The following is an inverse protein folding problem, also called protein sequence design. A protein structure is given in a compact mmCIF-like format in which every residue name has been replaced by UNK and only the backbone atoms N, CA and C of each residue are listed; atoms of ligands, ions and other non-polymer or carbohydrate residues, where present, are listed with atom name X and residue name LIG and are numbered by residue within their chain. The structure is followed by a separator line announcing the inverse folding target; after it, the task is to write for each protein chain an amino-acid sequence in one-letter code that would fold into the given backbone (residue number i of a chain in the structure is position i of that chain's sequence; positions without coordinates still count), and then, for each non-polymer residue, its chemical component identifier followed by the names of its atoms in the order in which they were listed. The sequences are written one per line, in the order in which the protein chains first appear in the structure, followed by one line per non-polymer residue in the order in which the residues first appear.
data_IF_631045991923
#
_entry.id   IF_631045991923
#
_cell.length_a   1.000
_cell.length_b   1.000
_cell.length_c   1.000
_cell.angle_alpha   90.00
_cell.angle_beta   90.00
_cell.angle_gamma   90.00
#
_symmetry.space_group_name_H-M   'P 1'
#
loop_
_entity.id
_entity.type
_entity.pdbx_description
1 polymer ?
#
# COMPACT_ATOMS: atom_id res chain seq x y z
N UNK A 1 86.03 -33.96 -19.03
CA UNK A 1 86.38 -32.93 -18.18
C UNK A 1 84.89 -32.46 -17.96
N UNK A 2 84.37 -33.06 -16.52
CA UNK A 2 83.04 -32.85 -16.05
C UNK A 2 83.40 -31.00 -15.53
N UNK A 3 81.98 -30.74 -15.23
CA UNK A 3 81.60 -29.29 -14.76
C UNK A 3 80.29 -29.16 -15.33
N UNK A 4 79.68 -28.51 -14.69
CA UNK A 4 78.68 -28.61 -14.12
C UNK A 4 77.03 -28.74 -13.97
N UNK A 5 76.33 -29.36 -13.95
CA UNK A 5 74.62 -29.29 -13.98
C UNK A 5 73.92 -28.55 -12.66
N UNK A 6 74.70 -27.30 -11.98
CA UNK A 6 73.74 -26.96 -10.98
C UNK A 6 74.18 -25.29 -11.70
N UNK A 7 73.28 -25.10 -12.17
CA UNK A 7 73.15 -23.77 -12.00
C UNK A 7 71.39 -23.26 -12.96
N UNK A 8 70.78 -24.34 -13.53
CA UNK A 8 69.79 -24.28 -14.06
C UNK A 8 68.23 -24.29 -13.24
N UNK A 9 68.57 -24.46 -12.26
CA UNK A 9 67.25 -24.78 -10.83
C UNK A 9 67.53 -23.76 -10.11
N UNK A 10 66.80 -22.67 -10.54
CA UNK A 10 67.03 -21.08 -9.73
C UNK A 10 66.99 -19.76 -10.45
N UNK A 11 65.75 -19.81 -11.65
CA UNK A 11 65.06 -18.91 -12.10
C UNK A 11 64.03 -18.98 -12.51
N UNK A 12 63.07 -19.40 -11.53
CA UNK A 12 61.60 -19.68 -10.83
C UNK A 12 61.64 -19.54 -9.57
N UNK A 13 62.38 -18.45 -9.09
CA UNK A 13 62.21 -17.90 -7.39
C UNK A 13 62.40 -15.59 -7.93
N UNK A 14 61.89 -15.50 -9.01
CA UNK A 14 61.41 -13.79 -8.67
C UNK A 14 60.35 -13.77 -9.70
N UNK A 15 59.36 -14.16 -8.84
CA UNK A 15 57.81 -13.91 -8.98
C UNK A 15 58.10 -12.92 -7.49
N UNK A 16 58.95 -12.33 -7.32
CA UNK A 16 58.55 -11.07 -6.20
C UNK A 16 57.56 -10.03 -7.05
N UNK A 17 56.38 -10.55 -6.11
CA UNK A 17 55.38 -10.10 -5.27
C UNK A 17 55.65 -8.21 -5.55
N UNK A 18 55.25 -7.59 -6.65
CA UNK A 18 55.41 -6.38 -6.66
C UNK A 18 54.13 -5.81 -6.18
N UNK A 19 54.41 -5.61 -4.67
CA UNK A 19 53.31 -5.04 -3.75
C UNK A 19 52.78 -3.81 -4.44
N UNK A 20 51.66 -3.16 -4.08
CA UNK A 20 51.04 -2.16 -4.84
C UNK A 20 51.64 -1.19 -4.44
N UNK A 21 51.43 -0.23 -5.09
CA UNK A 21 52.00 1.35 -4.95
C UNK A 21 51.34 2.31 -4.36
N UNK A 22 52.14 2.87 -3.86
CA UNK A 22 51.69 3.92 -3.09
C UNK A 22 50.49 4.91 -3.16
N UNK A 23 50.56 5.37 -4.92
CA UNK A 23 49.55 5.77 -5.30
C UNK A 23 47.76 5.22 -5.69
N UNK A 24 48.18 3.17 -5.72
CA UNK A 24 47.46 2.77 -6.10
C UNK A 24 46.80 2.06 -4.54
N UNK A 25 47.49 2.26 -3.08
CA UNK A 25 46.87 2.11 -1.90
C UNK A 25 46.25 3.22 -1.43
N UNK A 26 46.55 4.56 -1.73
CA UNK A 26 45.50 5.98 -1.77
C UNK A 26 44.12 5.69 -2.41
N UNK A 27 44.16 5.49 -3.79
CA UNK A 27 42.94 5.11 -4.52
C UNK A 27 42.24 4.26 -3.99
N UNK A 28 43.23 3.13 -3.50
CA UNK A 28 41.86 1.95 -3.01
C UNK A 28 40.92 2.56 -1.18
N UNK A 29 41.94 3.42 -0.83
CA UNK A 29 41.85 4.05 0.46
C UNK A 29 40.37 4.90 0.20
N UNK A 30 41.01 5.84 -0.61
CA UNK A 30 39.37 6.99 -0.89
C UNK A 30 38.50 5.72 -1.77
N UNK A 31 38.44 4.82 -2.76
CA UNK A 31 37.11 4.17 -3.02
C UNK A 31 36.46 3.52 -1.98
N UNK A 32 37.36 2.93 -0.68
CA UNK A 32 37.05 2.57 0.27
C UNK A 32 35.79 3.21 1.17
N UNK A 33 36.86 4.21 1.83
CA UNK A 33 35.60 5.68 2.30
C UNK A 33 34.77 5.76 1.51
N UNK A 34 34.83 5.91 0.19
CA UNK A 34 33.49 6.79 -0.42
C UNK A 34 32.50 5.22 -0.46
N UNK A 35 32.59 4.01 -0.70
CA UNK A 35 31.93 3.23 -0.67
C UNK A 35 31.74 3.04 1.15
N UNK A 36 31.98 3.21 2.23
CA UNK A 36 31.63 3.41 3.87
C UNK A 36 30.75 4.10 3.73
N UNK A 37 31.16 5.51 2.97
CA UNK A 37 30.09 6.47 3.18
C UNK A 37 28.66 6.62 2.47
N UNK A 38 28.92 5.57 1.44
CA UNK A 38 27.51 5.60 0.38
C UNK A 38 26.94 4.42 0.89
N UNK A 39 27.42 3.36 1.85
CA UNK A 39 26.29 2.45 2.66
C UNK A 39 26.11 3.03 3.73
N UNK A 40 26.96 3.92 4.70
CA UNK A 40 26.14 4.50 6.25
C UNK A 40 24.94 5.66 5.50
N UNK A 41 24.75 5.94 4.21
CA UNK A 41 24.05 6.65 3.48
C UNK A 41 22.66 6.23 3.02
N UNK A 42 22.65 4.97 2.91
CA UNK A 42 21.91 3.34 2.49
C UNK A 42 21.09 3.25 3.60
N UNK A 43 21.94 2.88 4.59
CA UNK A 43 21.99 2.61 6.19
C UNK A 43 20.85 3.42 6.53
N UNK A 44 21.14 4.60 6.90
CA UNK A 44 20.52 5.83 7.26
C UNK A 44 19.22 6.18 6.82
N UNK A 45 19.10 5.79 5.25
CA UNK A 45 17.65 6.12 4.66
C UNK A 45 16.54 5.12 4.72
N UNK A 46 17.20 3.79 5.03
CA UNK A 46 16.20 2.69 5.39
C UNK A 46 16.03 2.69 6.88
N UNK A 47 16.72 3.64 7.72
CA UNK A 47 16.22 3.62 9.19
C UNK A 47 14.98 4.05 9.42
N UNK A 48 15.47 5.67 8.39
CA UNK A 48 14.10 6.62 8.67
C UNK A 48 12.93 5.78 7.66
N UNK A 49 12.93 5.35 6.35
CA UNK A 49 11.97 4.72 5.97
C UNK A 49 11.21 3.81 6.71
N UNK A 50 11.52 3.05 7.67
CA UNK A 50 11.68 1.91 8.91
C UNK A 50 10.15 2.72 9.60
N UNK A 51 11.43 4.09 10.49
CA UNK A 51 10.42 4.77 11.23
C UNK A 51 9.07 5.24 10.49
N UNK A 52 9.15 5.61 9.52
CA UNK A 52 8.19 6.43 8.80
C UNK A 52 7.30 5.65 8.76
N UNK A 53 7.05 3.90 8.30
CA UNK A 53 6.26 2.74 8.15
C UNK A 53 5.42 2.54 9.34
N UNK A 54 6.35 3.10 10.67
CA UNK A 54 5.99 2.86 11.82
C UNK A 54 5.08 3.98 12.35
N UNK A 55 5.68 4.94 12.13
CA UNK A 55 4.58 6.14 12.19
C UNK A 55 3.18 6.04 11.03
N UNK A 56 3.20 5.39 10.02
CA UNK A 56 1.97 5.69 9.16
C UNK A 56 1.22 4.51 9.41
N UNK A 57 1.93 3.20 9.85
CA UNK A 57 0.81 2.26 10.77
C UNK A 57 0.07 3.31 12.08
N UNK A 58 1.15 3.44 12.77
CA UNK A 58 0.15 4.06 14.31
C UNK A 58 -0.97 4.89 13.46
N UNK A 59 -0.62 5.92 12.62
CA UNK A 59 -2.12 7.20 11.90
C UNK A 59 -2.90 5.74 11.35
N UNK A 60 -2.81 5.02 10.87
CA UNK A 60 -3.60 4.15 10.00
C UNK A 60 -4.62 4.00 11.44
N UNK A 61 -3.54 2.76 12.03
CA UNK A 61 -4.46 2.31 13.04
C UNK A 61 -5.44 3.32 14.15
N UNK A 62 -5.40 4.66 14.18
CA UNK A 62 -5.57 5.61 14.86
C UNK A 62 -6.63 5.81 14.04
N UNK A 63 -6.69 6.15 12.86
CA UNK A 63 -8.05 6.50 12.20
C UNK A 63 -9.02 5.77 12.32
N UNK A 64 -8.81 4.36 11.77
CA UNK A 64 -9.43 2.75 11.81
C UNK A 64 -10.02 2.63 12.94
N UNK A 65 -9.63 2.60 13.98
CA UNK A 65 -9.95 3.17 15.21
C UNK A 65 -11.16 4.18 15.40
N UNK A 66 -10.99 5.35 15.59
CA UNK A 66 -12.00 6.38 15.25
C UNK A 66 -13.01 6.39 14.42
N UNK A 67 -12.70 5.80 13.45
CA UNK A 67 -14.13 5.51 12.63
C UNK A 67 -14.82 3.99 13.14
N UNK A 68 -14.22 3.28 13.77
CA UNK A 68 -15.08 1.59 14.83
C UNK A 68 -15.42 2.67 15.80
N UNK A 69 -15.32 3.43 16.28
CA UNK A 69 -15.69 4.34 17.38
C UNK A 69 -17.32 5.13 16.77
N UNK A 70 -17.21 5.72 15.85
CA UNK A 70 -18.55 5.92 15.58
C UNK A 70 -19.09 5.00 14.94
N UNK A 71 -18.87 3.88 14.23
CA UNK A 71 -19.58 2.75 13.92
C UNK A 71 -20.61 2.54 15.04
N UNK A 72 -19.53 2.10 16.03
CA UNK A 72 -20.22 1.54 17.15
C UNK A 72 -21.14 2.34 17.97
N UNK A 73 -21.21 3.63 17.71
CA UNK A 73 -21.95 4.48 18.35
C UNK A 73 -23.36 4.52 17.82
N UNK A 74 -23.24 4.73 15.98
CA UNK A 74 -23.70 4.35 15.23
C UNK A 74 -25.08 3.58 15.21
N UNK A 75 -24.35 2.27 15.91
CA UNK A 75 -25.02 1.09 15.84
C UNK A 75 -25.68 0.74 17.13
N UNK A 76 -25.23 1.64 18.21
CA UNK A 76 -25.69 1.83 19.07
C UNK A 76 -27.59 2.74 19.14
N UNK A 77 -27.26 3.38 18.49
CA UNK A 77 -28.54 4.64 18.10
C UNK A 77 -29.37 3.75 17.38
N UNK A 78 -28.42 2.49 15.56
CA UNK A 78 -29.51 2.12 14.94
C UNK A 78 -30.79 0.84 15.79
N UNK A 79 -29.63 0.18 16.82
CA UNK A 79 -30.63 0.12 17.89
C UNK A 79 -31.51 -0.17 18.62
N UNK A 80 -31.21 1.31 19.19
CA UNK A 80 -32.66 1.74 20.09
C UNK A 80 -33.69 2.42 19.14
N UNK A 81 -33.48 2.71 18.10
CA UNK A 81 -34.74 2.99 17.15
C UNK A 81 -35.33 1.62 16.76
N UNK A 82 -34.70 0.56 16.50
CA UNK A 82 -34.98 -0.85 16.68
C UNK A 82 -36.24 -1.27 17.65
N UNK A 83 -36.11 -0.88 19.23
CA UNK A 83 -36.57 -0.72 20.17
C UNK A 83 -37.95 0.20 20.29
N UNK A 84 -37.43 1.38 19.55
CA UNK A 84 -38.62 2.23 19.55
C UNK A 84 -39.99 1.98 18.73
N UNK A 85 -39.18 1.41 17.34
CA UNK A 85 -40.55 0.31 16.48
C UNK A 85 -41.39 -0.47 17.02
N UNK A 86 -40.39 -1.69 18.09
CA UNK A 86 -40.68 -2.62 18.64
C UNK A 86 -42.39 -2.14 19.69
N UNK A 87 -41.98 -0.79 20.53
CA UNK A 87 -42.96 -0.34 21.12
C UNK A 87 -44.41 -0.43 20.16
N UNK A 88 -45.22 -0.41 21.03
CA UNK A 88 -47.27 -0.38 20.49
C UNK A 88 -47.61 1.37 20.41
N UNK A 89 -47.87 1.38 18.64
CA UNK A 89 -48.43 2.67 18.40
C UNK A 89 -49.83 2.67 18.25
N UNK A 90 -50.66 3.14 18.52
CA UNK A 90 -51.81 3.53 17.80
C UNK A 90 -52.22 3.94 16.82
N UNK A 91 -52.86 2.93 15.82
CA UNK A 91 -53.44 3.53 14.68
C UNK A 91 -52.03 3.18 13.56
N UNK A 92 -51.45 2.63 14.13
CA UNK A 92 -50.29 2.10 12.90
C UNK A 92 -50.26 0.32 12.59
N UNK A 93 -50.30 0.38 11.23
CA UNK A 93 -51.29 -0.99 10.80
C UNK A 93 -49.55 -1.91 10.88
N UNK A 94 -50.05 -3.28 10.77
CA UNK A 94 -48.80 -4.25 11.08
C UNK A 94 -48.35 -4.53 10.14
N UNK A 95 -48.75 -4.37 8.62
CA UNK A 95 -47.31 -4.43 7.74
C UNK A 95 -46.77 -2.92 7.47
N UNK A 96 -46.89 -1.95 7.92
CA UNK A 96 -46.38 -0.80 8.43
C UNK A 96 -44.97 -1.29 9.40
N UNK A 97 -45.26 -1.60 10.73
CA UNK A 97 -44.38 -1.82 11.72
C UNK A 97 -43.33 -3.03 11.04
N UNK A 98 -43.97 -3.77 10.18
CA UNK A 98 -42.88 -5.20 9.82
C UNK A 98 -41.76 -4.60 8.27
N UNK A 99 -42.58 -3.80 7.66
CA UNK A 99 -41.37 -2.59 6.88
C UNK A 99 -40.51 -2.05 7.09
N UNK A 100 -40.91 -1.24 8.64
CA UNK A 100 -39.74 -0.45 9.31
C UNK A 100 -39.10 -1.71 10.13
N UNK A 101 -39.47 -2.56 10.74
CA UNK A 101 -38.65 -3.66 11.12
C UNK A 101 -37.63 -4.42 10.33
N UNK A 102 -37.92 -4.31 9.35
CA UNK A 102 -37.25 -4.72 8.14
C UNK A 102 -36.25 -4.18 7.64
N UNK A 103 -36.20 -2.86 7.65
CA UNK A 103 -35.21 -1.94 7.00
C UNK A 103 -34.48 -1.71 7.97
N UNK A 104 -34.93 -1.23 9.09
CA UNK A 104 -33.86 -1.43 10.21
C UNK A 104 -33.37 -2.21 10.78
N UNK A 105 -33.75 -3.26 10.85
CA UNK A 105 -32.94 -4.80 10.68
C UNK A 105 -31.68 -4.78 9.41
N UNK A 106 -32.17 -4.50 8.47
CA UNK A 106 -30.90 -4.65 7.16
C UNK A 106 -29.55 -3.30 7.70
N UNK A 107 -29.97 -2.18 8.23
CA UNK A 107 -29.32 -1.05 8.83
C UNK A 107 -28.01 -1.46 9.69
N UNK A 108 -28.77 -1.97 10.67
CA UNK A 108 -27.70 -3.23 11.76
C UNK A 108 -27.16 -4.17 11.10
N UNK A 109 -27.58 -4.40 10.40
CA UNK A 109 -27.03 -5.60 9.74
C UNK A 109 -25.55 -5.48 8.91
N UNK A 110 -25.91 -4.34 8.02
CA UNK A 110 -24.82 -3.25 7.66
C UNK A 110 -23.82 -3.03 8.23
N UNK A 111 -24.10 -2.22 9.27
CA UNK A 111 -23.12 -1.88 10.24
C UNK A 111 -22.41 -3.00 11.22
N UNK A 112 -23.27 -4.07 11.07
CA UNK A 112 -22.55 -5.13 12.19
C UNK A 112 -21.25 -5.72 10.90
N UNK A 113 -21.39 -5.82 9.92
CA UNK A 113 -20.42 -5.99 8.84
C UNK A 113 -19.36 -5.32 8.86
N UNK A 114 -19.84 -3.88 8.55
CA UNK A 114 -19.16 -3.32 8.66
C UNK A 114 -17.76 -2.79 9.63
N UNK A 115 -18.35 -2.98 10.97
CA UNK A 115 -17.38 -2.95 11.94
C UNK A 115 -16.77 -4.20 12.19
N UNK A 116 -17.17 -5.80 11.54
CA UNK A 116 -16.55 -6.90 11.84
C UNK A 116 -14.85 -6.60 10.69
N UNK A 117 -15.03 -6.15 9.87
CA UNK A 117 -14.39 -6.07 8.85
C UNK A 117 -13.31 -5.15 8.91
N UNK A 118 -13.92 -3.66 9.34
CA UNK A 118 -12.91 -2.69 10.03
C UNK A 118 -12.14 -3.28 11.41
N UNK A 119 -12.63 -4.26 12.48
CA UNK A 119 -12.04 -4.90 13.36
C UNK A 119 -10.71 -5.73 12.50
N UNK A 120 -11.31 -6.61 11.69
CA UNK A 120 -10.16 -7.34 10.92
C UNK A 120 -8.72 -6.56 10.80
N UNK A 121 -9.12 -5.27 9.90
CA UNK A 121 -8.04 -4.65 9.43
C UNK A 121 -6.97 -4.08 9.92
N UNK A 122 -7.89 -3.37 11.20
CA UNK A 122 -7.23 -3.08 12.41
C UNK A 122 -6.38 -4.04 13.17
N UNK A 123 -6.62 -5.41 13.32
CA UNK A 123 -5.71 -6.18 13.68
C UNK A 123 -4.49 -6.61 12.32
N UNK A 124 -4.63 -6.03 11.22
CA UNK A 124 -3.90 -6.62 10.23
C UNK A 124 -3.18 -5.40 10.15
N UNK A 125 -3.44 -4.14 10.71
CA UNK A 125 -2.45 -3.00 10.50
C UNK A 125 -1.09 -2.74 10.69
N UNK A 126 -0.80 -3.97 11.23
CA UNK A 126 0.86 -4.25 11.62
C UNK A 126 1.64 -5.35 10.25
N UNK A 127 0.82 -5.94 9.68
CA UNK A 127 0.99 -6.98 8.95
C UNK A 127 1.12 -6.10 7.15
N UNK A 128 2.07 -5.71 6.93
CA UNK A 128 2.22 -5.21 5.61
C UNK A 128 2.97 -6.01 4.63
N UNK A 129 2.55 -6.03 3.29
CA UNK A 129 3.16 -6.82 2.50
C UNK A 129 3.25 -6.33 1.17
N UNK A 130 4.42 -6.32 0.25
CA UNK A 130 4.57 -6.00 -0.86
C UNK A 130 4.21 -6.53 -2.08
N UNK A 131 3.70 -5.84 -3.04
CA UNK A 131 3.20 -7.43 -4.20
C UNK A 131 3.90 -6.82 -5.80
N UNK A 132 4.41 -8.16 -6.92
CA UNK A 132 4.91 -7.36 -7.65
C UNK A 132 4.52 -6.50 -8.94
N UNK A 133 2.92 -6.14 -8.34
CA UNK A 133 2.33 -5.02 -9.04
C UNK A 133 2.18 -3.52 -8.38
N UNK A 134 3.31 -3.56 -7.35
CA UNK A 134 4.18 -2.02 -7.11
C UNK A 134 5.33 -2.18 -7.70
N UNK A 135 5.92 -2.80 -8.61
CA UNK A 135 7.06 -2.99 -8.88
C UNK A 135 7.47 -1.56 -10.01
N UNK A 136 6.00 -1.36 -10.83
CA UNK A 136 5.69 -0.02 -11.73
C UNK A 136 4.39 0.65 -11.35
N UNK A 137 4.48 1.98 -11.74
CA UNK A 137 3.17 2.99 -11.42
C UNK A 137 1.77 2.17 -12.31
N UNK A 138 2.17 1.60 -13.76
CA UNK A 138 0.98 0.75 -14.15
C UNK A 138 0.30 -0.18 -13.39
N UNK A 139 1.55 -1.00 -13.26
CA UNK A 139 1.31 -1.94 -11.96
C UNK A 139 -0.05 -2.05 -11.02
N UNK A 140 0.34 -0.76 -10.18
CA UNK A 140 -0.29 -0.37 -9.64
C UNK A 140 -2.05 -0.04 -9.69
N UNK A 141 -2.08 0.89 -10.86
CA UNK A 141 -3.32 1.55 -11.50
C UNK A 141 -3.83 0.20 -11.88
N UNK A 142 -3.24 -0.70 -13.08
CA UNK A 142 -3.85 -1.79 -13.46
C UNK A 142 -4.04 -2.73 -12.73
N UNK A 143 -3.79 -2.97 -10.97
CA UNK A 143 -4.08 -4.00 -10.29
C UNK A 143 -5.62 -3.55 -9.60
N UNK A 144 -5.76 -1.75 -9.72
CA UNK A 144 -7.09 -1.33 -9.12
C UNK A 144 -8.32 -1.72 -10.16
N UNK A 145 -8.02 -1.75 -11.43
CA UNK A 145 -9.16 -2.09 -12.97
C UNK A 145 -9.62 -3.60 -12.41
N UNK A 146 -7.94 -4.36 -12.04
CA UNK A 146 -7.98 -5.83 -12.38
C UNK A 146 -8.86 -6.43 -10.83
N UNK A 147 -8.80 -5.62 -9.90
CA UNK A 147 -9.60 -5.68 -8.05
C UNK A 147 -11.34 -5.89 -8.50
N UNK A 148 -11.26 -4.48 -9.39
CA UNK A 148 -12.80 -4.23 -9.56
C UNK A 148 -13.52 -4.77 -10.55
N UNK A 149 -12.77 -6.09 -11.74
CA UNK A 149 -13.07 -6.65 -12.39
C UNK A 149 -13.39 -8.09 -11.88
N UNK A 150 -12.57 -8.50 -11.13
CA UNK A 150 -12.32 -9.81 -9.98
C UNK A 150 -13.50 -9.76 -8.87
N UNK A 151 -13.80 -8.79 -8.48
CA UNK A 151 -14.34 -8.41 -7.09
C UNK A 151 -13.25 -8.69 -5.97
N UNK A 152 -12.27 -8.87 -6.07
CA UNK A 152 -11.18 -9.79 -5.36
C UNK A 152 -10.25 -8.24 -4.78
N UNK A 153 -10.95 -8.05 -3.47
CA UNK A 153 -10.33 -6.68 -2.92
C UNK A 153 -9.15 -6.95 -1.36
N UNK A 154 -9.05 -8.23 -1.31
CA UNK A 154 -8.06 -8.66 -0.39
C UNK A 154 -6.89 -7.75 -0.35
N UNK A 155 -6.24 -7.17 -1.97
CA UNK A 155 -4.65 -6.60 -1.19
C UNK A 155 -5.06 -5.13 -1.81
N UNK A 156 -5.80 -4.77 -1.81
CA UNK A 156 -5.67 -3.36 -2.06
C UNK A 156 -5.93 -2.29 -1.10
N UNK A 157 -5.77 -3.06 0.28
CA UNK A 157 -5.16 -2.28 1.47
C UNK A 157 -3.32 -1.39 1.18
N UNK A 158 -2.60 -2.36 0.57
CA UNK A 158 -1.05 -2.41 0.09
C UNK A 158 -0.82 -1.22 -0.89
N UNK A 159 -2.09 -0.93 -1.80
CA UNK A 159 -1.58 0.39 -2.52
C UNK A 159 -1.64 1.24 -1.59
N UNK A 160 -1.90 1.55 -0.56
CA UNK A 160 -1.82 2.93 -0.12
C UNK A 160 -0.87 3.11 0.50
N UNK A 161 -0.07 4.60 0.69
CA UNK A 161 1.44 4.71 0.42
C UNK A 161 1.46 4.42 2.13
N UNK A 162 2.48 3.62 2.68
CA UNK A 162 2.77 2.94 4.03
C UNK A 162 3.36 4.30 5.36
N UNK A 163 3.51 5.37 4.74
CA UNK A 163 3.78 6.29 5.64
C UNK A 163 2.81 7.27 5.89
N UNK A 164 1.15 7.11 5.68
CA UNK A 164 -0.03 7.51 5.61
C UNK A 164 0.07 8.64 5.16
N UNK A 165 0.78 9.09 4.39
CA UNK A 165 0.42 10.67 3.61
C UNK A 165 -0.72 10.73 2.65
N UNK A 166 -1.59 10.23 2.23
CA UNK A 166 -2.49 9.89 1.37
C UNK A 166 -3.67 10.35 1.69
N UNK A 167 -4.07 11.08 0.79
CA UNK A 167 -5.59 11.62 1.42
C UNK A 167 -6.73 11.00 1.63
N UNK A 168 -7.75 11.68 1.57
CA UNK A 168 -9.52 10.89 2.32
C UNK A 168 -9.74 9.99 0.76
N UNK A 169 -9.57 10.18 -0.31
CA UNK A 169 -10.46 10.01 -1.36
C UNK A 169 -9.38 8.28 -1.96
N UNK A 170 -8.03 8.51 -1.89
CA UNK A 170 -6.96 7.45 -2.08
C UNK A 170 -7.06 6.78 -1.05
N UNK A 171 -7.61 6.61 0.48
CA UNK A 171 -7.87 5.81 1.38
C UNK A 171 -9.26 4.99 1.31
N UNK A 172 -10.15 5.54 0.30
CA UNK A 172 -11.28 4.77 -0.19
C UNK A 172 -11.26 3.86 -1.07
N UNK A 173 -10.69 4.45 -1.48
CA UNK A 173 -9.73 3.18 -3.09
C UNK A 173 -8.73 1.77 -2.46
N UNK A 174 -8.14 2.03 -1.12
CA UNK A 174 -7.14 0.90 -0.77
C UNK A 174 -7.93 0.28 0.16
N UNK A 175 -8.94 1.15 1.28
CA UNK A 175 -9.70 0.05 2.19
C UNK A 175 -10.98 -0.30 1.78
N UNK A 176 -11.55 -0.14 0.14
CA UNK A 176 -12.79 -0.42 -0.32
C UNK A 176 -13.50 -1.71 0.28
N UNK A 177 -12.50 -3.23 1.02
CA UNK A 177 -12.86 -4.20 1.36
C UNK A 177 -13.80 -4.17 2.34
N UNK A 178 -13.41 -3.12 3.28
CA UNK A 178 -14.07 -2.69 5.12
C UNK A 178 -14.64 -2.31 4.07
N UNK A 179 -15.18 -1.65 2.89
CA UNK A 179 -16.57 -1.02 2.97
C UNK A 179 -18.18 -1.77 2.87
N UNK A 180 -19.24 -1.18 3.30
CA UNK A 180 -20.35 -1.53 2.98
C UNK A 180 -20.56 -2.11 1.54
N UNK A 181 -21.21 -3.49 1.05
CA UNK A 181 -21.63 -3.68 -0.23
C UNK A 181 -21.87 -2.64 -1.45
N UNK A 182 -22.74 -1.87 -0.91
CA UNK A 182 -23.17 -0.98 -1.67
C UNK A 182 -21.93 0.15 -2.32
N UNK A 183 -20.96 0.53 -1.31
CA UNK A 183 -19.87 1.19 -1.58
C UNK A 183 -18.83 0.35 -2.62
N UNK A 184 -19.07 -1.10 -2.38
CA UNK A 184 -17.90 -1.62 -3.15
C UNK A 184 -18.45 -1.85 -4.64
N UNK A 185 -19.64 -2.07 -4.85
CA UNK A 185 -20.45 -2.31 -6.23
C UNK A 185 -20.16 -0.87 -6.43
N UNK A 186 -20.34 0.27 -6.48
CA UNK A 186 -19.59 1.54 -6.82
C UNK A 186 -18.43 1.75 -6.86
N UNK A 187 -17.28 0.88 -6.21
CA UNK A 187 -15.93 1.19 -6.88
C UNK A 187 -16.15 0.31 -7.90
N UNK A 188 -16.55 -0.83 -7.95
CA UNK A 188 -16.70 -1.72 -8.94
C UNK A 188 -17.19 -0.88 -10.20
N UNK A 189 -18.57 -0.27 -10.33
CA UNK A 189 -18.94 0.43 -11.70
C UNK A 189 -17.96 1.40 -11.91
N UNK A 190 -17.32 1.81 -10.63
CA UNK A 190 -16.37 3.05 -11.20
C UNK A 190 -14.97 2.65 -12.19
N UNK A 191 -14.51 1.56 -11.61
CA UNK A 191 -13.28 1.01 -12.36
C UNK A 191 -12.90 -0.41 -13.03
N UNK A 192 -14.06 -1.12 -13.53
CA UNK A 192 -14.35 -2.27 -13.98
C UNK A 192 -14.15 -2.22 -15.03
N UNK A 193 -14.35 -1.05 -16.34
CA UNK A 193 -13.88 -0.74 -17.37
C UNK A 193 -13.34 0.13 -16.89
N UNK A 194 -12.30 0.46 -16.43
CA UNK A 194 -10.77 1.65 -16.34
C UNK A 194 -10.03 0.97 -17.42
N UNK A 195 -9.13 2.05 -17.71
CA UNK A 195 -7.98 1.58 -18.81
C UNK A 195 -6.91 3.11 -18.41
N UNK A 196 -5.59 2.83 -18.82
CA UNK A 196 -4.71 3.80 -18.72
C UNK A 196 -4.90 4.67 -20.29
N UNK A 197 -4.61 5.95 -20.07
CA UNK A 197 -4.69 6.52 -21.46
C UNK A 197 -3.30 7.10 -22.33
N UNK A 198 -2.29 6.40 -21.32
CA UNK A 198 -0.91 6.96 -21.93
C UNK A 198 0.41 6.55 -21.22
N UNK A 199 1.21 6.91 -21.11
CA UNK A 199 2.44 6.34 -20.71
C UNK A 199 2.49 7.45 -19.01
N UNK A 200 3.02 6.71 -17.74
CA UNK A 200 3.42 7.45 -16.81
C UNK A 200 4.32 8.50 -17.12
N UNK A 201 4.27 9.86 -16.57
CA UNK A 201 4.99 10.88 -16.23
C UNK A 201 5.63 10.50 -14.66
N UNK A 202 6.64 10.23 -14.95
CA UNK A 202 7.67 9.92 -13.57
C UNK A 202 8.65 10.92 -13.47
N UNK A 203 8.53 11.20 -12.06
CA UNK A 203 9.61 12.72 -11.93
C UNK A 203 10.07 11.87 -10.91
N UNK A 204 11.83 11.73 -10.13
CA UNK A 204 12.13 11.24 -9.27
C UNK A 204 11.25 9.83 -8.59
N UNK A 205 10.74 10.22 -7.87
CA UNK A 205 10.03 9.10 -6.55
C UNK A 205 8.20 9.62 -7.00
N UNK A 206 7.98 10.13 -8.10
CA UNK A 206 6.67 10.33 -8.47
C UNK A 206 6.08 9.90 -9.95
N UNK A 207 4.95 9.91 -9.87
CA UNK A 207 4.23 9.27 -10.80
C UNK A 207 2.89 9.89 -11.27
N UNK A 208 2.52 10.06 -12.39
CA UNK A 208 1.37 10.29 -12.74
C UNK A 208 0.58 9.87 -14.03
N UNK A 209 -0.51 9.12 -13.83
CA UNK A 209 -0.93 8.14 -14.79
C UNK A 209 -2.28 8.67 -14.85
N UNK A 210 -2.39 8.87 -16.34
CA UNK A 210 -3.93 9.90 -17.14
C UNK A 210 -4.61 8.38 -17.09
N UNK A 211 -5.47 8.12 -16.79
CA UNK A 211 -6.66 6.97 -16.52
C UNK A 211 -7.97 7.55 -17.43
N UNK A 212 -8.68 6.33 -18.54
CA UNK A 212 -10.50 6.70 -18.51
C UNK A 212 -11.12 6.08 -17.13
N UNK A 213 -12.03 6.18 -16.59
CA UNK A 213 -12.77 5.27 -15.50
C UNK A 213 -14.07 5.61 -15.75
N UNK A 214 -15.14 5.21 -14.74
CA UNK A 214 -16.83 5.32 -14.64
C UNK A 214 -17.66 4.18 -15.50
N UNK A 215 -18.70 3.96 -15.45
CA UNK A 215 -19.59 2.66 -15.87
C UNK A 215 -19.07 2.71 -17.61
N UNK A 216 -19.14 3.85 -18.46
CA UNK A 216 -19.09 3.79 -19.58
C UNK A 216 -17.44 4.26 -20.40
N UNK A 217 -16.52 4.39 -19.34
CA UNK A 217 -14.94 4.63 -19.63
C UNK A 217 -14.91 6.00 -20.03
N UNK A 218 -15.68 7.06 -19.55
CA UNK A 218 -15.97 7.97 -20.51
C UNK A 218 -15.26 9.65 -19.46
N UNK A 219 -15.03 9.24 -18.60
CA UNK A 219 -14.26 10.32 -17.27
C UNK A 219 -12.96 9.85 -17.10
N UNK A 220 -12.45 11.31 -17.41
CA UNK A 220 -10.70 10.99 -17.11
C UNK A 220 -10.41 11.55 -16.02
N UNK A 221 -9.14 11.10 -15.04
CA UNK A 221 -8.88 11.31 -13.95
C UNK A 221 -7.36 11.20 -13.79
N UNK A 222 -6.67 11.63 -12.81
CA UNK A 222 -5.24 11.61 -12.61
C UNK A 222 -4.58 10.65 -11.61
N UNK A 223 -4.42 9.67 -11.57
CA UNK A 223 -3.96 9.12 -10.40
C UNK A 223 -2.25 9.47 -10.48
N UNK A 224 -2.05 9.75 -8.92
CA UNK A 224 -0.76 10.25 -8.58
C UNK A 224 -0.30 9.23 -7.51
N UNK A 225 0.58 8.56 -7.70
CA UNK A 225 1.87 7.66 -7.28
C UNK A 225 3.23 8.34 -6.31
N UNK A 226 3.04 7.30 -5.16
CA UNK A 226 4.73 7.86 -5.30
C UNK A 226 5.53 6.40 -4.83
N UNK A 227 6.77 6.42 -4.76
CA UNK A 227 7.61 5.75 -4.28
C UNK A 227 8.49 5.32 -3.27
N UNK A 228 8.21 4.64 -2.61
CA UNK A 228 8.45 4.63 -1.52
C UNK A 228 9.99 3.34 -1.20
N UNK A 229 11.28 3.59 -1.37
CA UNK A 229 11.95 2.35 -1.92
C UNK A 229 12.36 2.01 -3.31
N UNK A 230 11.76 0.99 -3.32
CA UNK A 230 11.36 0.21 -4.47
C UNK A 230 10.01 -0.05 -5.26
N UNK A 231 9.10 0.45 -4.09
CA UNK A 231 7.84 -0.13 -4.41
C UNK A 231 6.62 1.21 -4.96
N UNK A 232 5.87 1.30 -5.81
CA UNK A 232 5.55 2.29 -5.66
C UNK A 232 3.69 2.23 -5.18
N UNK A 233 2.81 3.45 -4.83
CA UNK A 233 1.75 3.38 -3.93
C UNK A 233 0.86 4.14 -4.08
N UNK A 234 -0.22 4.45 -4.15
CA UNK A 234 -1.37 5.65 -4.22
C UNK A 234 -0.57 6.93 -3.85
N UNK A 235 -0.58 8.15 -4.13
CA UNK A 235 -0.44 9.16 -3.52
C UNK A 235 -1.30 10.39 -3.60
N UNK A 236 -0.85 11.16 -2.59
CA UNK A 236 -1.70 12.62 -2.77
C UNK A 236 -0.91 13.51 -2.71
N UNK A 237 -0.65 14.51 -3.89
CA UNK A 237 0.59 15.50 -3.82
C UNK A 237 0.04 16.78 -4.74
#
# INVERSE_FOLDING_TARGET
MKINYILTIGLIILTISCGKSKKEIEQEKAQIELEQKALAERKEKERIHLEKIEVGKSKLKMELTNELDRLKKMLVQEKNNLNEINKFQLGRLSSTKEKQLTEQNQKINILNDYIRKLEKEISLTSLRETFDFQDTPEGVVNYIFQSAKSKDFSKLRNLCDPYGENDADTRRICLVEMQPTEMQNRFVESFENGRIMGNPKIENETAEIEIAFGQYSDKLEKIKLIKRMDKWYIGSY
#
